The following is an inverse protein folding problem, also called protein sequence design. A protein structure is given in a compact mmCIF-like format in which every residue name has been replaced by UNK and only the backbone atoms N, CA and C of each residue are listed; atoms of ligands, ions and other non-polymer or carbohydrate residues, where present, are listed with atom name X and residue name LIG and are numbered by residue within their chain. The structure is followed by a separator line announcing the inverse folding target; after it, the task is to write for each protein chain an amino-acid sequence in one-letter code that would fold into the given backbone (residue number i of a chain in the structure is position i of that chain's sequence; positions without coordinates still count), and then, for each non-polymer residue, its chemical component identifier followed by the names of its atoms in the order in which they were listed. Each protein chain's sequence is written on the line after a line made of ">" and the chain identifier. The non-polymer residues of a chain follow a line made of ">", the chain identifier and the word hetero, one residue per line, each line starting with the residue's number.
data_IF_026981986506
#
_entry.id   IF_026981986506
#
_cell.length_a   1.000
_cell.length_b   1.000
_cell.length_c   1.000
_cell.angle_alpha   90.00
_cell.angle_beta   90.00
_cell.angle_gamma   90.00
#
_symmetry.space_group_name_H-M   'P 1'
#
loop_
_entity.id
_entity.type
_entity.pdbx_description
1 polymer ?
#
# COMPACT_ATOMS: atom_id res chain seq x y z
N UNK A 1 11.94 -3.87 4.10
CA UNK A 1 13.40 -4.00 3.99
C UNK A 1 14.43 -4.94 3.11
N UNK A 2 14.53 -4.18 1.79
CA UNK A 2 16.01 -4.33 1.09
C UNK A 2 17.20 -4.49 1.96
N UNK A 3 17.76 -5.65 2.18
CA UNK A 3 19.56 -5.83 2.32
C UNK A 3 19.49 -5.74 4.08
N UNK A 4 18.46 -6.08 4.64
CA UNK A 4 18.71 -6.63 6.10
C UNK A 4 19.11 -4.85 6.77
N UNK A 5 19.36 -3.95 6.00
CA UNK A 5 19.52 -2.49 7.20
C UNK A 5 18.17 -1.95 7.59
N UNK A 6 17.92 -2.85 8.95
CA UNK A 6 16.72 -2.06 9.91
C UNK A 6 17.03 -0.38 10.40
N UNK A 7 18.53 -0.20 11.19
CA UNK A 7 18.71 1.24 11.04
C UNK A 7 18.38 2.05 10.09
N UNK A 8 18.52 2.17 9.18
CA UNK A 8 18.05 2.85 7.55
C UNK A 8 16.62 2.98 7.78
N UNK A 9 15.93 1.90 7.36
CA UNK A 9 14.48 2.05 7.26
C UNK A 9 13.96 2.66 8.30
N UNK A 10 14.38 2.73 9.65
CA UNK A 10 13.73 2.90 10.57
C UNK A 10 14.04 4.37 11.05
N UNK A 11 15.15 4.95 10.34
CA UNK A 11 15.26 6.72 9.67
C UNK A 11 14.52 7.07 8.92
N UNK A 12 14.42 6.71 8.03
CA UNK A 12 13.42 6.89 6.61
C UNK A 12 11.93 7.26 7.48
N UNK A 13 10.95 6.02 7.92
CA UNK A 13 10.11 6.04 8.59
C UNK A 13 9.69 7.02 9.70
N UNK A 14 11.20 7.11 10.60
CA UNK A 14 10.65 8.22 11.15
C UNK A 14 10.73 9.66 10.52
N UNK A 15 11.34 10.22 9.39
CA UNK A 15 11.39 11.15 9.10
C UNK A 15 10.29 11.33 8.43
N UNK A 16 10.00 10.37 7.48
CA UNK A 16 8.28 10.46 6.79
C UNK A 16 7.45 10.79 7.71
N UNK A 17 7.28 10.66 8.91
CA UNK A 17 6.37 10.72 9.91
C UNK A 17 6.69 12.27 10.32
N UNK A 18 7.62 12.86 10.21
CA UNK A 18 7.78 13.98 10.80
C UNK A 18 7.36 15.40 9.96
N UNK A 19 7.70 14.73 8.49
CA UNK A 19 7.43 15.86 7.00
C UNK A 19 5.60 15.72 7.22
N UNK A 20 4.83 14.81 7.58
CA UNK A 20 3.72 14.58 7.37
C UNK A 20 3.32 15.43 8.74
N UNK A 21 3.31 15.67 9.92
CA UNK A 21 3.33 16.20 10.84
C UNK A 21 3.53 17.82 10.59
N UNK A 22 4.69 18.21 9.75
CA UNK A 22 4.71 19.32 9.35
C UNK A 22 3.97 19.87 8.40
N UNK A 23 3.69 18.91 7.45
CA UNK A 23 2.78 19.61 6.57
C UNK A 23 0.87 19.51 6.80
N UNK A 24 0.88 18.50 7.41
CA UNK A 24 -1.06 18.26 7.97
C UNK A 24 -1.38 18.88 9.76
N UNK A 25 -0.12 19.28 10.35
CA UNK A 25 -0.50 19.68 11.64
C UNK A 25 -0.94 18.22 13.05
N UNK A 26 -1.38 17.80 12.38
CA UNK A 26 -2.25 16.29 12.86
C UNK A 26 -1.11 15.39 13.18
N UNK A 27 -1.77 14.65 14.19
CA UNK A 27 -1.25 13.22 14.85
C UNK A 27 -0.43 12.35 13.44
N UNK A 28 0.85 12.07 13.58
CA UNK A 28 1.17 11.43 12.25
C UNK A 28 0.73 10.10 12.22
N UNK A 29 0.18 9.34 13.52
CA UNK A 29 -0.63 7.99 13.26
C UNK A 29 -1.78 7.99 13.00
N UNK A 30 -2.65 8.92 13.56
CA UNK A 30 -3.97 8.73 12.77
C UNK A 30 -4.15 8.83 11.37
N UNK A 31 -3.59 10.07 10.76
CA UNK A 31 -3.00 10.08 9.17
C UNK A 31 -2.37 8.93 8.31
N UNK A 32 -1.62 8.03 9.27
CA UNK A 32 -0.71 6.97 8.65
C UNK A 32 -2.23 6.00 8.46
N UNK A 33 -3.67 5.74 9.64
CA UNK A 33 -4.55 4.65 9.83
C UNK A 33 -5.56 5.65 8.65
N UNK A 34 -5.60 6.69 8.78
CA UNK A 34 -6.82 6.68 7.61
C UNK A 34 -5.97 6.69 5.44
N UNK A 35 -4.63 6.92 5.69
CA UNK A 35 -3.49 6.20 4.36
C UNK A 35 -4.03 5.18 4.08
N UNK A 36 -3.64 3.80 5.07
CA UNK A 36 -3.50 2.61 4.78
C UNK A 36 -5.59 2.10 4.89
N UNK A 37 -6.70 2.88 5.58
CA UNK A 37 -7.82 2.68 4.59
C UNK A 37 -7.71 3.23 3.42
N UNK A 38 -7.53 4.24 3.08
CA UNK A 38 -7.97 4.58 1.57
C UNK A 38 -7.07 3.79 1.12
N UNK A 39 -5.67 3.43 1.20
CA UNK A 39 -4.97 1.93 0.41
C UNK A 39 -5.86 0.82 0.23
N UNK A 40 -6.57 0.36 0.76
CA UNK A 40 -6.84 -0.82 1.12
C UNK A 40 -8.20 -0.69 -0.50
N UNK A 41 -7.93 -1.84 -0.98
CA UNK A 41 -8.88 -1.99 -1.98
C UNK A 41 -9.97 -2.78 -1.40
N UNK A 42 -11.46 -2.71 -1.23
CA UNK A 42 -12.51 -3.27 -0.91
C UNK A 42 -12.69 -4.29 -1.79
N UNK A 43 -12.58 -4.26 -3.12
CA UNK A 43 -13.13 -5.58 -4.35
C UNK A 43 -11.54 -6.08 -4.62
N UNK A 44 -11.13 -6.94 -4.31
CA UNK A 44 -10.29 -8.19 -5.17
C UNK A 44 -11.06 -8.72 -6.77
N UNK A 45 -10.40 -8.99 -8.00
CA UNK A 45 -10.58 -9.60 -9.08
C UNK A 45 -10.04 -11.05 -9.00
N UNK A 46 -10.76 -11.97 -8.88
CA UNK A 46 -9.76 -13.23 -9.23
C UNK A 46 -10.58 -13.98 -10.20
N UNK A 47 -9.29 -14.64 -10.79
CA UNK A 47 -9.08 -15.16 -12.20
C UNK A 47 -10.61 -16.35 -12.11
N UNK A 48 -11.41 -16.65 -12.69
CA UNK A 48 -12.41 -17.73 -12.49
C UNK A 48 -12.61 -18.55 -14.25
N UNK A 49 -12.43 -20.11 -14.52
CA UNK A 49 -12.57 -20.68 -15.66
C UNK A 49 -13.92 -20.53 -15.81
N UNK A 50 -14.74 -20.59 -16.51
CA UNK A 50 -15.94 -21.01 -16.48
C UNK A 50 -16.54 -21.26 -18.07
N UNK A 51 -16.47 -22.54 -18.35
CA UNK A 51 -16.54 -22.91 -19.79
C UNK A 51 -15.79 -22.88 -20.75
N UNK A 52 -14.77 -23.01 -20.70
CA UNK A 52 -13.40 -22.76 -21.34
C UNK A 52 -13.25 -21.64 -21.69
N UNK A 53 -13.39 -20.03 -21.10
CA UNK A 53 -12.89 -18.73 -20.88
C UNK A 53 -12.86 -18.55 -19.60
N UNK A 54 -11.72 -17.86 -19.29
CA UNK A 54 -11.14 -16.90 -17.87
C UNK A 54 -11.88 -15.72 -18.20
N UNK A 55 -13.00 -15.71 -16.69
CA UNK A 55 -13.64 -14.83 -16.16
C UNK A 55 -13.09 -14.13 -15.35
N UNK A 56 -12.99 -12.61 -14.57
CA UNK A 56 -12.55 -12.31 -14.10
C UNK A 56 -13.84 -11.53 -12.85
N UNK A 57 -13.90 -12.77 -11.88
CA UNK A 57 -14.91 -12.29 -10.51
C UNK A 57 -14.63 -11.46 -9.43
N UNK A 58 -15.55 -10.77 -9.44
CA UNK A 58 -15.05 -9.50 -8.21
C UNK A 58 -15.47 -10.45 -6.49
N UNK A 59 -14.47 -10.08 -5.78
CA UNK A 59 -15.01 -10.77 -4.75
C UNK A 59 -14.51 -9.45 -3.58
N UNK A 60 -15.17 -9.72 -2.50
CA UNK A 60 -14.98 -9.01 -1.44
C UNK A 60 -13.42 -9.01 -0.58
N UNK A 61 -12.51 -8.47 -0.31
CA UNK A 61 -11.05 -8.40 0.16
C UNK A 61 -11.32 -8.66 1.36
N UNK A 62 -10.94 -9.16 2.05
CA UNK A 62 -11.17 -9.71 3.95
C UNK A 62 -10.40 -8.73 4.44
N UNK A 63 -10.97 -8.14 5.26
CA UNK A 63 -10.04 -6.74 5.89
C UNK A 63 -8.80 -7.11 6.80
N UNK A 64 -9.30 -7.93 7.65
CA UNK A 64 -8.08 -8.76 8.49
C UNK A 64 -6.53 -8.91 8.18
N UNK A 65 -6.83 -9.54 7.26
CA UNK A 65 -5.45 -10.67 7.10
C UNK A 65 -4.72 -10.10 5.96
N UNK A 66 -5.34 -9.10 5.06
CA UNK A 66 -4.95 -8.26 3.83
C UNK A 66 -4.51 -7.14 3.41
N UNK A 67 -5.09 -6.15 4.88
CA UNK A 67 -5.15 -5.17 4.45
C UNK A 67 -3.41 -4.15 4.72
N UNK A 68 -2.73 -4.74 5.70
CA UNK A 68 -1.34 -4.50 6.02
C UNK A 68 -0.43 -4.91 4.93
N UNK A 69 -0.24 -5.90 4.44
CA UNK A 69 0.73 -6.00 3.59
C UNK A 69 0.55 -5.79 1.99
N UNK A 70 -1.33 -5.70 1.66
CA UNK A 70 -1.42 -5.13 0.62
C UNK A 70 -1.25 -3.41 0.29
N UNK A 71 -1.76 -2.86 1.77
CA UNK A 71 -1.49 -1.56 1.68
C UNK A 71 0.19 -0.98 1.52
N UNK A 72 0.93 -1.64 2.08
CA UNK A 72 2.87 -1.30 1.82
C UNK A 72 2.82 -2.02 0.17
N UNK A 73 2.46 -2.73 0.05
CA UNK A 73 2.51 -3.16 -1.36
C UNK A 73 2.22 -2.50 -2.09
N UNK A 74 0.94 -1.86 -1.88
CA UNK A 74 0.40 -0.46 -3.66
C UNK A 74 1.28 0.81 -2.86
N UNK A 75 1.81 1.27 -1.61
CA UNK A 75 2.55 2.01 -1.34
C UNK A 75 3.48 2.29 -2.44
N UNK A 76 4.23 0.86 -2.27
CA UNK A 76 5.69 1.07 -2.76
C UNK A 76 5.82 0.55 -4.73
N UNK A 77 4.83 0.03 -5.04
CA UNK A 77 4.25 0.25 -6.30
C UNK A 77 4.12 1.46 -6.88
N UNK A 78 2.84 2.19 -6.59
CA UNK A 78 2.28 3.40 -6.95
C UNK A 78 3.57 4.41 -7.16
N UNK A 79 4.35 4.91 -5.76
CA UNK A 79 6.05 5.47 -6.43
C UNK A 79 6.99 4.66 -7.22
N UNK A 80 6.87 3.54 -7.47
CA UNK A 80 8.09 2.79 -8.77
C UNK A 80 7.23 3.34 -10.04
N UNK A 81 6.00 3.30 -9.85
CA UNK A 81 5.20 4.06 -11.02
C UNK A 81 5.18 5.21 -11.53
N UNK A 82 5.49 6.43 -10.58
CA UNK A 82 5.39 7.48 -10.73
C UNK A 82 6.96 8.01 -11.26
N UNK A 83 8.03 7.15 -11.29
CA UNK A 83 8.97 7.26 -11.93
C UNK A 83 8.81 7.23 -13.89
N UNK A 84 8.92 7.99 -14.94
CA UNK A 84 8.92 8.00 -15.61
C UNK A 84 9.65 6.83 -16.74
N UNK A 85 9.19 5.88 -17.53
CA UNK A 85 10.31 4.57 -17.71
C UNK A 85 11.58 5.41 -18.65
N UNK A 86 12.47 5.04 -18.46
CA UNK A 86 13.70 5.54 -18.60
C UNK A 86 13.87 5.00 -19.94
N UNK A 87 13.72 5.75 -20.61
CA UNK A 87 13.33 5.50 -22.41
C UNK A 87 14.89 4.86 -22.89
#
# INVERSE_FOLDING_TARGET
>A
MLDGKKSTAEQMVYGALEMVRQKTGRDPVEVLQEAVQALTPHLEVRSRRVGGATYQVPVDVRPVETSLPCACYWSLNCENESAPPAE
#
